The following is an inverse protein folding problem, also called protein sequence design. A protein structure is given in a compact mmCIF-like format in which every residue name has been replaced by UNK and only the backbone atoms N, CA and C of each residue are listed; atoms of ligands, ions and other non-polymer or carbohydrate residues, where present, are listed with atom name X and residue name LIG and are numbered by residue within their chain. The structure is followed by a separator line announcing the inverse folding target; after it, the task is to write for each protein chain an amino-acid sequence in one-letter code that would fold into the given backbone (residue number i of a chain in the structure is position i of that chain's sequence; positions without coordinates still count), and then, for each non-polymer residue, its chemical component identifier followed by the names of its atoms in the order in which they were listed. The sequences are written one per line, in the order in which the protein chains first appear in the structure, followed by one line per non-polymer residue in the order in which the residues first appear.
data_IF_161105621983
#
_entry.id   IF_161105621983
#
_cell.length_a   1.000
_cell.length_b   1.000
_cell.length_c   1.000
_cell.angle_alpha   90.00
_cell.angle_beta   90.00
_cell.angle_gamma   90.00
#
_symmetry.space_group_name_H-M   'P 1'
#
loop_
_entity.id
_entity.type
_entity.pdbx_description
1 polymer ?
#
# COMPACT_ATOMS: atom_id res chain seq x y z
N UNK A 1 0.78 3.43 16.50
CA UNK A 1 2.04 3.38 16.32
C UNK A 1 1.94 3.93 14.41
N UNK A 2 2.33 5.71 14.09
CA UNK A 2 2.42 5.69 12.65
C UNK A 2 3.28 4.40 11.97
N UNK A 3 2.58 4.24 10.77
CA UNK A 3 3.35 3.04 9.85
C UNK A 3 4.77 4.04 9.61
N UNK A 4 5.61 3.19 9.76
CA UNK A 4 7.14 3.90 8.92
C UNK A 4 7.14 4.72 7.43
N UNK A 5 7.34 5.87 7.31
CA UNK A 5 6.88 6.79 6.24
C UNK A 5 8.17 5.39 4.79
N UNK A 6 7.36 4.58 4.63
CA UNK A 6 7.63 3.80 3.51
C UNK A 6 6.82 4.20 2.56
N UNK A 7 7.25 4.46 0.90
CA UNK A 7 6.29 4.75 0.22
C UNK A 7 7.33 3.75 -1.36
N UNK A 8 6.14 3.02 -1.81
CA UNK A 8 6.79 2.14 -3.17
C UNK A 8 7.38 3.37 -4.16
N UNK A 9 6.61 4.23 -3.97
CA UNK A 9 7.58 5.12 -4.99
C UNK A 9 8.49 5.43 -5.48
N UNK A 10 9.54 5.84 -4.07
CA UNK A 10 10.51 6.24 -3.44
C UNK A 10 11.65 4.94 -3.99
N UNK A 11 11.22 4.00 -2.99
CA UNK A 11 11.92 3.03 -2.47
C UNK A 11 12.37 1.66 -3.64
N UNK A 12 11.24 1.68 -4.83
CA UNK A 12 11.39 0.73 -5.77
C UNK A 12 10.22 0.96 -6.76
N UNK A 13 10.54 2.18 -7.42
CA UNK A 13 9.49 3.01 -8.55
C UNK A 13 9.20 1.92 -9.70
N UNK A 14 10.04 1.17 -10.38
CA UNK A 14 9.75 0.32 -10.97
C UNK A 14 8.48 -0.78 -10.82
N UNK A 15 8.42 -1.20 -9.36
CA UNK A 15 7.78 -1.97 -8.97
C UNK A 15 6.37 -1.25 -9.13
N UNK A 16 6.52 0.19 -8.09
CA UNK A 16 5.43 0.64 -8.19
C UNK A 16 4.77 1.13 -9.71
N UNK A 17 5.22 1.34 -11.06
CA UNK A 17 4.76 1.76 -12.40
C UNK A 17 3.79 0.31 -12.77
N UNK A 18 5.04 -1.15 -12.49
CA UNK A 18 4.28 -1.62 -13.04
C UNK A 18 2.98 -2.25 -12.62
N UNK A 19 2.63 -2.07 -10.99
CA UNK A 19 1.44 -2.31 -10.58
C UNK A 19 0.49 -1.43 -10.88
N UNK A 20 0.91 0.30 -10.99
CA UNK A 20 -0.07 1.12 -11.23
C UNK A 20 -0.55 0.89 -13.20
N UNK A 21 0.42 0.81 -13.83
CA UNK A 21 0.37 0.45 -15.30
C UNK A 21 -0.90 -1.06 -15.41
N UNK A 22 -0.65 -1.94 -14.48
CA UNK A 22 -1.39 -3.25 -14.85
C UNK A 22 -3.12 -3.08 -14.24
N UNK A 23 -2.87 -2.08 -13.20
CA UNK A 23 -4.40 -1.73 -12.21
C UNK A 23 -5.36 -0.70 -12.62
N UNK A 24 -5.13 0.12 -13.74
CA UNK A 24 -5.61 0.93 -14.21
C UNK A 24 -5.42 2.07 -13.58
N UNK A 25 -4.49 2.20 -12.07
CA UNK A 25 -4.42 3.37 -11.48
C UNK A 25 -4.29 4.57 -11.96
N UNK A 26 -4.71 5.70 -11.12
CA UNK A 26 -4.49 7.27 -11.52
C UNK A 26 -3.22 7.84 -10.42
N UNK A 27 -2.71 8.83 -10.82
CA UNK A 27 -1.73 9.31 -9.99
C UNK A 27 -2.37 9.69 -8.60
N UNK A 28 -3.13 10.33 -8.36
CA UNK A 28 -4.07 10.26 -6.92
C UNK A 28 -4.65 8.67 -6.41
N UNK A 29 -4.68 8.02 -6.69
CA UNK A 29 -4.77 6.77 -6.35
C UNK A 29 -3.56 5.92 -5.47
N UNK A 30 -3.46 5.60 -3.91
CA UNK A 30 -3.02 5.21 -2.99
C UNK A 30 -3.08 3.55 -3.19
N UNK A 31 -1.70 3.07 -2.99
CA UNK A 31 -1.34 1.91 -3.08
C UNK A 31 -0.98 1.02 -1.26
N UNK A 32 -1.56 0.42 -0.67
CA UNK A 32 -1.95 -0.30 0.92
C UNK A 32 -1.56 -1.42 0.90
N UNK A 33 -0.44 -1.71 1.41
CA UNK A 33 0.35 -3.10 1.57
C UNK A 33 0.38 -3.17 3.07
N UNK A 34 -0.57 -4.61 3.08
CA UNK A 34 -0.66 -4.95 4.58
C UNK A 34 0.21 -6.24 5.05
N UNK A 35 0.68 -6.37 5.94
CA UNK A 35 2.20 -7.42 6.07
C UNK A 35 1.74 -8.34 7.51
N UNK A 36 1.58 -9.45 7.16
CA UNK A 36 1.78 -10.43 8.90
C UNK A 36 2.47 -11.23 8.40
N UNK A 37 2.32 -12.58 9.55
CA UNK A 37 2.50 -13.88 9.57
C UNK A 37 1.04 -14.99 9.24
N UNK A 38 -0.27 -13.71 9.33
CA UNK A 38 -1.81 -14.50 9.26
C UNK A 38 -2.36 -13.84 7.95
N UNK A 39 -2.64 -14.08 7.25
CA UNK A 39 -3.45 -13.29 6.44
C UNK A 39 -4.66 -12.68 6.37
N UNK A 40 -5.44 -12.58 7.59
CA UNK A 40 -6.08 -12.26 7.87
C UNK A 40 -5.90 -10.71 8.77
N UNK A 41 -4.35 -11.32 9.35
CA UNK A 41 -4.13 -10.20 10.51
C UNK A 41 -3.55 -9.12 9.36
N UNK A 42 -3.08 -9.50 7.84
CA UNK A 42 -2.45 -8.91 6.85
C UNK A 42 -3.51 -8.06 6.46
N UNK A 43 -4.32 -9.01 5.79
CA UNK A 43 -5.83 -7.48 5.28
C UNK A 43 -6.49 -7.12 6.76
N UNK A 44 -6.28 -7.09 7.61
CA UNK A 44 -6.85 -6.07 8.83
C UNK A 44 -5.90 -4.62 8.73
N UNK A 45 -4.54 -4.94 8.54
CA UNK A 45 -3.63 -4.10 8.71
C UNK A 45 -4.29 -3.43 7.66
N UNK A 46 -3.49 -3.62 5.99
CA UNK A 46 -3.94 -2.96 5.09
C UNK A 46 -5.39 -1.74 5.59
N UNK A 47 -6.75 -3.23 5.94
CA UNK A 47 -7.69 -2.00 6.02
C UNK A 47 -7.64 -1.44 7.43
N UNK A 48 -7.37 -1.38 8.02
CA UNK A 48 -6.88 -0.06 9.45
C UNK A 48 -6.16 1.26 8.97
N UNK A 49 -5.37 1.03 8.00
CA UNK A 49 -4.41 1.89 7.51
C UNK A 49 -4.86 2.53 6.36
N UNK A 50 -5.67 1.99 5.96
CA UNK A 50 -6.68 2.48 4.41
C UNK A 50 -7.80 3.65 5.75
N UNK A 51 -8.37 3.17 6.66
CA UNK A 51 -9.48 3.75 7.72
C UNK A 51 -8.58 5.06 8.14
N UNK A 52 -7.55 5.11 8.39
CA UNK A 52 -6.59 6.44 8.86
C UNK A 52 -6.79 7.37 8.12
N UNK A 53 -6.40 7.18 6.79
CA UNK A 53 -5.96 7.92 5.17
C UNK A 53 -7.35 8.89 5.20
N UNK A 54 -8.58 8.83 5.82
CA UNK A 54 -9.62 9.63 6.01
C UNK A 54 -10.49 9.98 7.34
#
# INVERSE_FOLDING_TARGET
MLPPEWSIDKNEPEVAKNIKECSNMIDDDIIIIGSADNPIVAINAALTAAFELF
#
